data_IF_886995851493
#
_entry.id   IF_886995851493
#
_cell.length_a   1.000
_cell.length_b   1.000
_cell.length_c   1.000
_cell.angle_alpha   90.00
_cell.angle_beta   90.00
_cell.angle_gamma   90.00
#
_symmetry.space_group_name_H-M   'P 1'
#
loop_
_entity.id
_entity.type
_entity.pdbx_description
1 polymer ?
#
# COMPACT_ATOMS: atom_id res chain seq x y z
N UNK A 1 9.19 15.45 18.81
CA UNK A 1 8.27 15.52 19.41
C UNK A 1 6.97 14.45 18.91
N UNK A 2 7.04 13.38 19.21
CA UNK A 2 6.22 11.76 18.47
C UNK A 2 4.98 12.20 18.43
N UNK A 3 4.26 11.73 17.54
CA UNK A 3 2.94 12.35 17.19
C UNK A 3 2.06 10.56 18.07
N UNK A 4 1.98 10.97 19.12
CA UNK A 4 1.35 10.22 20.25
C UNK A 4 0.11 10.31 19.91
N UNK A 5 -0.57 9.39 18.72
CA UNK A 5 -1.76 9.23 19.06
C UNK A 5 -2.60 8.81 17.41
N UNK A 6 -1.55 9.11 16.45
CA UNK A 6 -2.48 9.11 15.37
C UNK A 6 -2.07 7.38 14.99
N UNK A 7 -2.92 6.89 14.09
CA UNK A 7 -2.76 5.01 13.57
C UNK A 7 -1.58 5.25 12.50
N UNK A 8 -0.09 4.62 12.12
CA UNK A 8 0.49 4.44 11.46
C UNK A 8 -0.36 4.25 9.93
N UNK A 9 -0.14 5.14 8.84
CA UNK A 9 -0.56 4.87 7.87
C UNK A 9 0.13 4.17 6.73
N UNK A 10 -0.71 3.15 6.72
CA UNK A 10 -0.26 2.00 5.49
C UNK A 10 -1.04 1.37 4.28
N UNK A 11 -0.18 1.54 2.90
CA UNK A 11 -1.28 1.31 1.94
C UNK A 11 -2.00 0.55 1.95
N UNK A 12 -3.19 0.06 1.58
CA UNK A 12 -3.73 -1.36 1.69
C UNK A 12 -3.19 -2.01 0.61
N UNK A 13 -3.34 -3.35 0.50
CA UNK A 13 -2.86 -4.50 -0.12
C UNK A 13 -3.60 -4.23 -1.49
N UNK A 14 -4.39 -3.78 -1.68
CA UNK A 14 -5.18 -3.87 -2.82
C UNK A 14 -4.55 -3.05 -3.69
N UNK A 15 -3.82 -1.98 -3.45
CA UNK A 15 -2.93 -1.44 -4.78
C UNK A 15 -1.73 -2.06 -5.05
N UNK A 16 -1.13 -2.96 -4.38
CA UNK A 16 -0.41 -3.99 -5.10
C UNK A 16 -0.72 -5.12 -5.97
N UNK A 17 -2.14 -5.53 -5.43
CA UNK A 17 -2.97 -6.55 -5.67
C UNK A 17 -3.40 -6.13 -7.63
N UNK A 18 -3.80 -4.76 -7.68
CA UNK A 18 -4.17 -4.24 -8.92
C UNK A 18 -2.94 -4.19 -9.51
N UNK A 19 -1.73 -3.66 -9.25
CA UNK A 19 -0.71 -3.40 -10.19
C UNK A 19 -0.25 -4.63 -10.57
N UNK A 20 -0.26 -5.52 -9.99
CA UNK A 20 0.33 -7.05 -10.30
C UNK A 20 -0.38 -7.64 -11.35
N UNK A 21 -2.11 -7.66 -10.64
CA UNK A 21 -2.72 -8.22 -11.99
C UNK A 21 -2.43 -7.20 -13.40
N UNK A 22 -2.64 -6.16 -13.10
CA UNK A 22 -2.43 -5.30 -14.17
C UNK A 22 -1.25 -5.40 -15.29
N UNK A 23 0.27 -6.18 -14.70
CA UNK A 23 1.67 -6.39 -14.76
C UNK A 23 1.01 -8.10 -15.16
N UNK A 24 0.91 -8.50 -14.79
CA UNK A 24 0.65 -10.14 -14.85
C UNK A 24 -0.19 -10.20 -16.40
N UNK A 25 -1.25 -9.52 -16.25
CA UNK A 25 -2.51 -10.01 -17.46
C UNK A 25 -2.04 -9.26 -18.46
N UNK A 26 -2.36 -7.78 -18.25
CA UNK A 26 -2.14 -6.73 -19.45
C UNK A 26 -0.57 -6.65 -20.04
N UNK A 27 0.12 -5.75 -19.16
CA UNK A 27 1.48 -5.80 -19.48
C UNK A 27 2.33 -6.72 -20.56
N UNK A 28 2.31 -7.91 -19.31
CA UNK A 28 3.00 -8.86 -19.54
C UNK A 28 2.76 -9.98 -21.12
N UNK A 29 1.36 -9.53 -21.32
CA UNK A 29 0.83 -9.99 -22.55
C UNK A 29 1.72 -9.59 -23.80
N UNK A 30 1.43 -8.34 -23.95
CA UNK A 30 2.24 -7.44 -24.86
C UNK A 30 4.24 -7.30 -24.79
N UNK A 31 4.38 -7.22 -23.59
CA UNK A 31 5.94 -7.38 -23.53
C UNK A 31 6.59 -8.59 -24.08
N UNK A 32 5.85 -9.39 -24.13
CA UNK A 32 6.30 -11.09 -23.94
C UNK A 32 7.22 -10.73 -25.90
N UNK A 33 6.80 -9.87 -26.99
CA UNK A 33 7.40 -9.67 -27.89
C UNK A 33 8.71 -9.18 -28.27
N UNK A 34 9.48 -8.67 -26.79
CA UNK A 34 9.92 -7.67 -26.51
C UNK A 34 10.82 -8.49 -25.43
N UNK A 35 11.94 -9.34 -25.51
CA UNK A 35 12.55 -9.90 -24.38
C UNK A 35 13.55 -9.30 -23.25
N UNK A 36 13.73 -8.13 -23.91
CA UNK A 36 14.20 -6.72 -22.74
C UNK A 36 13.26 -6.38 -21.97
N UNK A 37 11.85 -6.28 -22.32
CA UNK A 37 10.55 -5.90 -21.90
C UNK A 37 10.33 -6.55 -21.13
N UNK A 38 10.00 -7.99 -21.65
CA UNK A 38 9.36 -9.39 -20.82
C UNK A 38 10.31 -9.05 -19.65
N UNK A 39 11.76 -8.93 -19.57
CA UNK A 39 12.80 -8.96 -17.95
C UNK A 39 12.25 -8.22 -17.28
N UNK A 40 12.56 -6.75 -17.78
CA UNK A 40 12.22 -5.57 -17.16
C UNK A 40 10.69 -5.48 -16.39
N UNK A 41 9.45 -6.06 -17.00
CA UNK A 41 8.58 -6.20 -16.59
C UNK A 41 8.57 -7.65 -15.36
N UNK A 42 8.70 -8.63 -15.30
CA UNK A 42 9.22 -10.00 -14.27
C UNK A 42 9.87 -9.02 -13.38
N UNK A 43 10.65 -8.05 -13.44
CA UNK A 43 11.64 -7.83 -12.33
C UNK A 43 10.76 -6.62 -11.70
N UNK A 44 10.56 -5.68 -12.38
CA UNK A 44 8.90 -5.05 -11.58
C UNK A 44 8.14 -5.89 -10.86
N UNK A 45 7.58 -7.15 -11.37
CA UNK A 45 6.47 -7.74 -10.79
C UNK A 45 6.90 -8.50 -9.45
N UNK A 46 8.35 -9.61 -9.68
CA UNK A 46 9.11 -9.43 -8.41
C UNK A 46 9.60 -8.30 -7.50
N UNK A 47 10.09 -7.59 -7.71
CA UNK A 47 10.26 -5.93 -6.92
C UNK A 47 9.06 -5.92 -5.86
N UNK A 48 8.00 -5.62 -6.79
CA UNK A 48 6.56 -5.73 -5.78
C UNK A 48 6.17 -6.75 -5.22
N UNK A 49 6.35 -7.51 -5.35
CA UNK A 49 5.81 -8.58 -4.32
C UNK A 49 6.85 -8.93 -3.52
N UNK A 50 8.44 -8.09 -3.42
CA UNK A 50 9.23 -8.06 -2.36
C UNK A 50 8.57 -7.06 -1.48
N UNK A 51 8.43 -5.67 -2.27
CA UNK A 51 7.47 -4.52 -0.88
C UNK A 51 5.99 -5.10 -0.17
N UNK A 52 5.45 -5.74 -0.94
CA UNK A 52 3.94 -6.49 -0.18
C UNK A 52 4.97 -7.38 0.91
N UNK A 53 5.58 -7.99 0.94
CA UNK A 53 6.49 -9.11 2.10
C UNK A 53 6.63 -8.40 3.18
N UNK A 54 7.28 -7.07 2.87
CA UNK A 54 8.03 -6.27 3.52
C UNK A 54 7.08 -5.52 4.48
N UNK A 55 5.88 -5.43 3.34
CA UNK A 55 4.95 -4.32 4.20
C UNK A 55 4.07 -5.09 5.53
N UNK A 56 4.29 -6.80 5.04
CA UNK A 56 3.49 -7.43 6.02
C UNK A 56 4.52 -7.82 6.75
N UNK A 57 5.76 -7.55 7.12
CA UNK A 57 6.30 -7.49 8.35
C UNK A 57 7.00 -6.53 9.15
N UNK A 58 6.40 -5.33 8.50
CA UNK A 58 6.06 -3.94 9.12
C UNK A 58 5.04 -4.00 10.03
N UNK A 59 3.43 -4.48 9.07
CA UNK A 59 2.35 -4.68 10.06
C UNK A 59 2.35 -5.83 10.92
N UNK A 60 3.13 -6.79 10.74
CA UNK A 60 3.56 -8.05 12.01
C UNK A 60 4.31 -7.05 13.15
N UNK A 61 5.51 -6.34 13.14
CA UNK A 61 5.99 -6.01 14.37
C UNK A 61 5.43 -4.44 14.79
N UNK A 62 4.31 -3.83 13.95
CA UNK A 62 3.15 -3.31 14.38
C UNK A 62 2.24 -3.49 15.53
N UNK A 63 1.76 -4.96 15.24
CA UNK A 63 0.90 -5.47 16.22
C UNK A 63 1.59 -5.59 16.81
N UNK A 64 2.88 -6.15 16.73
CA UNK A 64 3.89 -6.82 18.34
C UNK A 64 3.98 -5.90 19.21
N UNK A 65 4.40 -4.82 18.61
CA UNK A 65 4.53 -3.27 19.40
C UNK A 65 3.54 -2.71 20.09
N UNK A 66 1.78 -3.19 19.63
CA UNK A 66 0.76 -2.37 19.74
C UNK A 66 0.61 -1.11 19.11
N UNK A 67 0.83 -0.91 18.00
CA UNK A 67 1.13 0.11 17.39
C UNK A 67 -0.55 0.19 16.17
N UNK A 68 -1.00 0.97 16.62
CA UNK A 68 -2.61 1.28 15.63
C UNK A 68 -2.12 0.76 14.36
N UNK A 69 -2.70 0.48 13.50
CA UNK A 69 -2.75 0.72 11.98
C UNK A 69 -3.58 1.13 11.07
N UNK A 70 -3.25 2.17 9.88
CA UNK A 70 -4.73 2.57 9.36
C UNK A 70 -4.31 2.11 8.23
N UNK A 71 -5.30 1.84 7.49
CA UNK A 71 -4.92 1.17 5.52
C UNK A 71 -5.49 2.23 4.65
N UNK A 72 -4.88 2.86 3.92
CA UNK A 72 -4.72 3.78 3.13
C UNK A 72 -5.36 3.56 1.87
N UNK A 73 -6.48 3.40 0.99
CA UNK A 73 -6.47 3.31 -0.28
C UNK A 73 -6.65 4.71 -1.36
N UNK A 74 -6.27 5.36 -0.52
CA UNK A 74 -5.76 6.79 -1.67
C UNK A 74 -5.13 8.14 -0.40
N UNK A 75 -4.51 8.61 -1.01
CA UNK A 75 -3.86 10.29 -0.48
C UNK A 75 -4.64 11.34 0.00
N UNK A 76 -5.61 11.14 -0.47
CA UNK A 76 -6.60 12.22 -1.06
C UNK A 76 -7.51 11.84 0.61
N UNK A 77 -7.60 10.92 1.38
CA UNK A 77 -8.09 11.10 2.50
C UNK A 77 -8.63 12.64 3.23
N UNK A 78 -10.11 13.12 2.76
CA UNK A 78 -10.10 14.21 3.48
C UNK A 78 -10.52 14.33 4.61
N UNK A 79 -9.44 15.25 5.36
CA UNK A 79 -9.32 15.36 6.88
C UNK A 79 -10.68 15.29 7.33
N UNK A 80 -11.94 15.03 7.05
CA UNK A 80 -12.91 15.62 7.53
C UNK A 80 -13.65 13.94 8.72
N UNK A 81 -12.56 14.10 9.86
CA UNK A 81 -13.35 14.09 11.07
C UNK A 81 -12.56 14.43 12.61
N UNK A 82 -12.51 15.46 12.39
CA UNK A 82 -12.06 16.32 14.13
C UNK A 82 -13.56 17.40 13.70
N UNK A 83 -15.19 16.71 14.62
CA UNK A 83 -15.60 17.37 15.09
C UNK A 83 -16.09 16.49 16.40
N UNK A 84 -14.72 17.38 17.45
CA UNK A 84 -15.35 17.46 18.77
C UNK A 84 -15.27 19.06 18.81
N UNK A 85 -15.89 19.77 19.04
CA UNK A 85 -16.32 20.09 20.48
C UNK A 85 -17.47 21.22 20.49
N UNK A 86 -18.67 21.51 20.98
CA UNK A 86 -19.55 22.63 20.78
C UNK A 86 -20.42 22.78 19.34
N UNK A 87 -21.04 21.76 19.18
CA UNK A 87 -22.57 21.91 18.26
C UNK A 87 -23.55 22.50 19.27
N UNK A 88 -23.19 23.66 20.28
CA UNK A 88 -24.33 24.58 20.34
C UNK A 88 -25.13 24.02 20.99
N UNK A 89 -25.19 24.69 22.45
CA UNK A 89 -26.48 24.95 23.37
C UNK A 89 -27.68 24.72 23.01
#
# INVERSE_FOLDING_TARGET
MANMGKPLPLPSHIHYELLLQLLEQQTMAVAYQNPHLRLQVQELIITLRKALSQQRQIEQSCNQSNIDLEYQWSTNQVTDRVVPEDAAL
#
